data_IF_960662281532
#
_entry.id   IF_960662281532
#
_cell.length_a   1.000
_cell.length_b   1.000
_cell.length_c   1.000
_cell.angle_alpha   90.00
_cell.angle_beta   90.00
_cell.angle_gamma   90.00
#
_symmetry.space_group_name_H-M   'P 1'
#
loop_
_entity.id
_entity.type
_entity.pdbx_description
1 polymer ?
#
# COMPACT_ATOMS: atom_id res chain seq x y z
N UNK A 1 -44.75 -55.92 22.68
CA UNK A 1 -45.64 -55.74 24.06
C UNK A 1 -44.80 -54.80 24.42
N UNK A 2 -44.95 -53.51 24.39
CA UNK A 2 -45.74 -53.01 25.33
C UNK A 2 -44.86 -53.14 27.01
N UNK A 3 -44.87 -51.70 27.42
CA UNK A 3 -45.42 -50.36 28.24
C UNK A 3 -44.57 -49.55 28.64
N UNK A 4 -44.35 -48.57 29.06
CA UNK A 4 -45.39 -46.96 28.84
C UNK A 4 -44.44 -45.89 29.91
N UNK A 5 -43.92 -44.93 29.21
CA UNK A 5 -44.55 -43.56 29.61
C UNK A 5 -43.70 -43.13 30.59
N UNK A 6 -43.17 -41.90 30.21
CA UNK A 6 -42.98 -40.60 31.30
C UNK A 6 -41.94 -39.39 31.56
N UNK A 7 -42.02 -38.68 31.09
CA UNK A 7 -40.93 -37.03 31.53
C UNK A 7 -40.09 -36.34 29.96
N UNK A 8 -41.28 -35.37 29.60
CA UNK A 8 -40.67 -34.16 29.08
C UNK A 8 -40.19 -32.66 30.57
N UNK A 9 -39.13 -31.87 30.13
CA UNK A 9 -39.62 -30.71 30.54
C UNK A 9 -39.04 -29.77 29.28
N UNK A 10 -40.41 -29.16 28.45
CA UNK A 10 -40.83 -27.80 29.06
C UNK A 10 -40.04 -27.01 28.44
N UNK A 11 -40.47 -26.05 27.06
CA UNK A 11 -40.16 -25.27 26.38
C UNK A 11 -39.98 -24.26 27.30
N UNK A 12 -38.18 -23.48 26.96
CA UNK A 12 -37.74 -22.18 27.37
C UNK A 12 -38.67 -21.21 26.17
N UNK A 13 -39.60 -20.67 26.28
CA UNK A 13 -39.97 -19.46 25.61
C UNK A 13 -39.10 -18.35 25.88
N UNK A 14 -37.99 -18.09 25.25
CA UNK A 14 -37.27 -16.67 25.57
C UNK A 14 -37.99 -15.94 23.66
N UNK A 15 -38.19 -14.78 24.28
CA UNK A 15 -38.90 -13.31 23.26
C UNK A 15 -38.10 -13.35 21.97
N UNK A 16 -39.15 -12.87 20.95
CA UNK A 16 -38.43 -12.58 19.71
C UNK A 16 -37.84 -11.44 19.99
N UNK A 17 -36.55 -11.22 20.22
CA UNK A 17 -35.38 -10.41 20.26
C UNK A 17 -35.41 -10.24 18.44
N UNK A 18 -35.67 -9.15 18.24
CA UNK A 18 -34.91 -8.40 16.62
C UNK A 18 -33.59 -8.27 16.79
N UNK A 19 -32.99 -9.43 15.81
CA UNK A 19 -31.53 -9.19 15.72
C UNK A 19 -31.82 -8.68 14.47
N UNK A 20 -31.05 -7.00 14.86
CA UNK A 20 -30.52 -6.04 14.51
C UNK A 20 -29.66 -6.46 13.39
N UNK A 21 -29.65 -6.49 12.18
CA UNK A 21 -29.07 -6.38 11.32
C UNK A 21 -27.54 -6.09 11.78
N UNK A 22 -26.49 -6.70 11.72
CA UNK A 22 -25.20 -6.29 11.57
C UNK A 22 -25.20 -6.05 10.12
N UNK A 23 -24.77 -4.82 9.54
CA UNK A 23 -24.80 -4.53 8.22
C UNK A 23 -23.36 -4.46 8.17
N UNK A 24 -22.81 -5.44 7.95
CA UNK A 24 -21.18 -5.41 7.65
C UNK A 24 -21.13 -4.76 6.30
N UNK A 25 -21.09 -3.72 6.84
CA UNK A 25 -20.57 -2.90 5.30
C UNK A 25 -19.38 -3.18 4.76
N UNK A 26 -19.16 -3.95 3.69
CA UNK A 26 -18.13 -4.17 3.05
C UNK A 26 -17.57 -3.28 2.42
N UNK A 27 -16.99 -2.72 2.99
CA UNK A 27 -16.00 -1.23 2.73
C UNK A 27 -15.35 -1.82 1.58
N UNK A 28 -15.68 -0.88 0.15
CA UNK A 28 -14.68 -1.53 -1.14
C UNK A 28 -13.57 -1.59 -0.32
N UNK A 29 -12.64 -2.46 -1.12
CA UNK A 29 -11.14 -2.70 -1.15
C UNK A 29 -10.54 -1.43 -0.99
N UNK A 30 -9.66 -0.65 -0.57
CA UNK A 30 -9.32 0.30 -0.41
C UNK A 30 -7.90 0.40 -1.99
N UNK A 31 -7.91 1.02 -2.68
CA UNK A 31 -6.49 0.56 -3.82
C UNK A 31 -5.19 1.81 -3.41
N UNK A 32 -4.22 0.90 -3.67
CA UNK A 32 -3.26 1.40 -2.97
C UNK A 32 -1.84 1.46 -4.43
N UNK A 33 -1.03 2.08 -4.32
CA UNK A 33 -0.12 2.48 -5.69
C UNK A 33 1.12 2.73 -4.80
N UNK A 34 2.23 1.55 -5.05
CA UNK A 34 3.30 2.17 -5.27
C UNK A 34 4.35 2.83 -6.58
N UNK A 35 5.10 3.62 -6.19
CA UNK A 35 5.48 3.73 -7.85
C UNK A 35 7.12 4.00 -7.19
N UNK A 36 7.86 3.50 -8.27
CA UNK A 36 9.47 3.19 -7.61
C UNK A 36 10.25 3.56 -9.33
N UNK A 37 11.17 3.98 -8.70
CA UNK A 37 12.48 4.91 -9.58
C UNK A 37 13.39 3.93 -10.00
N UNK A 38 14.09 4.63 -10.56
CA UNK A 38 15.46 3.49 -11.10
C UNK A 38 15.90 2.78 -9.39
N UNK A 39 16.47 1.10 -9.67
CA UNK A 39 17.18 0.14 -8.48
C UNK A 39 18.44 0.69 -8.11
N UNK A 40 18.62 1.56 -8.32
CA UNK A 40 20.30 2.15 -7.96
C UNK A 40 20.30 2.36 -5.87
N UNK A 41 19.75 2.67 -5.29
CA UNK A 41 19.63 3.34 -4.01
C UNK A 41 19.26 1.85 -3.37
N UNK A 42 20.28 0.67 -2.97
CA UNK A 42 19.56 0.08 -1.61
C UNK A 42 18.30 -0.48 -1.34
N UNK A 43 18.63 0.74 -0.53
CA UNK A 43 16.70 0.95 0.57
C UNK A 43 15.47 0.97 0.03
N UNK A 44 15.67 1.19 -1.79
CA UNK A 44 14.30 1.51 -1.87
C UNK A 44 13.35 -0.36 -2.19
N UNK A 45 14.59 -1.17 -2.55
CA UNK A 45 13.61 -2.30 -2.85
C UNK A 45 13.34 -2.90 -1.38
N UNK A 46 13.66 -2.92 0.02
CA UNK A 46 14.11 -3.40 0.77
C UNK A 46 12.48 -2.60 1.60
N UNK A 47 12.04 -1.20 1.15
CA UNK A 47 11.11 -0.38 1.90
C UNK A 47 10.05 -0.43 0.82
N UNK A 48 9.68 -1.48 -0.41
CA UNK A 48 9.10 -1.44 -1.21
C UNK A 48 8.32 -2.65 -0.61
N UNK A 49 9.14 -3.54 -0.46
CA UNK A 49 8.51 -4.83 -0.20
C UNK A 49 8.27 -4.64 1.37
N UNK A 50 9.03 -4.07 2.13
CA UNK A 50 8.08 -3.80 3.85
C UNK A 50 6.89 -2.96 3.85
N UNK A 51 6.62 -2.12 2.58
CA UNK A 51 5.69 -1.22 2.43
C UNK A 51 4.71 -2.28 2.04
N UNK A 52 4.66 -3.27 1.34
CA UNK A 52 3.81 -3.97 0.37
C UNK A 52 3.30 -4.94 1.19
N UNK A 53 4.02 -5.23 2.11
CA UNK A 53 3.79 -6.39 3.54
C UNK A 53 2.43 -5.79 4.32
N UNK A 54 2.70 -4.24 4.78
CA UNK A 54 2.10 -3.35 5.52
C UNK A 54 0.79 -3.18 4.95
N UNK A 55 0.92 -2.61 3.73
CA UNK A 55 -0.61 -2.27 3.12
C UNK A 55 -1.31 -3.38 3.36
N UNK A 56 -1.01 -4.80 2.82
CA UNK A 56 -1.42 -5.93 2.69
C UNK A 56 -2.33 -6.27 3.86
N UNK A 57 -1.23 -6.28 5.11
CA UNK A 57 -1.95 -6.29 6.47
C UNK A 57 -3.28 -5.38 6.58
N UNK A 58 -3.35 -4.35 6.50
CA UNK A 58 -4.10 -3.22 6.33
C UNK A 58 -5.26 -3.65 5.37
N UNK A 59 -5.11 -4.57 4.25
CA UNK A 59 -6.03 -5.07 3.67
C UNK A 59 -6.44 -4.20 2.37
N UNK A 60 -5.12 -3.31 2.20
CA UNK A 60 -5.34 -2.38 0.68
C UNK A 60 -5.14 -3.79 -0.47
N UNK A 61 -6.19 -3.38 -1.82
CA UNK A 61 -5.54 -3.83 -3.12
C UNK A 61 -4.55 -3.15 -3.75
N UNK A 62 -2.89 -3.56 -3.18
CA UNK A 62 -1.94 -3.07 -3.67
C UNK A 62 -1.14 -3.40 -5.26
N UNK A 63 -1.13 -2.50 -5.96
CA UNK A 63 -0.21 -2.23 -7.12
C UNK A 63 1.15 -1.55 -7.07
N UNK A 64 2.18 -2.26 -7.20
CA UNK A 64 3.74 -2.05 -7.70
C UNK A 64 4.01 -1.23 -9.29
N UNK A 65 4.02 -0.30 -9.30
CA UNK A 65 4.60 0.14 -10.76
C UNK A 65 6.07 0.76 -10.53
N UNK A 66 6.43 0.38 -11.61
CA UNK A 66 8.07 0.69 -11.77
C UNK A 66 8.64 0.43 -12.61
N UNK A 67 10.17 0.62 -13.39
CA UNK A 67 10.60 0.15 -14.80
C UNK A 67 11.13 -0.92 -15.08
N UNK A 68 11.20 -1.89 -15.71
CA UNK A 68 11.50 -3.45 -15.90
C UNK A 68 12.21 -3.83 -15.14
N UNK A 69 13.72 -2.99 -14.88
CA UNK A 69 14.90 -3.91 -13.98
C UNK A 69 14.39 -3.41 -12.42
N UNK A 70 14.07 -2.61 -11.51
CA UNK A 70 13.49 -2.79 -10.23
C UNK A 70 12.46 -3.76 -10.06
N UNK A 71 11.47 -3.92 -11.36
CA UNK A 71 9.97 -4.97 -11.54
C UNK A 71 10.92 -6.41 -11.30
N UNK A 72 12.06 -6.42 -11.74
CA UNK A 72 12.59 -8.02 -12.13
C UNK A 72 13.34 -7.89 -10.59
N UNK A 73 13.76 -7.28 -10.17
CA UNK A 73 14.27 -6.64 -8.70
C UNK A 73 13.69 -7.39 -7.59
N UNK A 74 12.51 -6.91 -7.38
CA UNK A 74 11.46 -7.86 -6.79
C UNK A 74 10.58 -8.89 -7.14
N UNK A 75 10.65 -9.29 -8.22
CA UNK A 75 9.96 -10.34 -8.44
C UNK A 75 11.88 -11.54 -7.84
N UNK A 76 12.68 -11.13 -7.85
CA UNK A 76 14.09 -12.64 -7.69
C UNK A 76 13.71 -12.19 -5.79
N UNK A 77 13.57 -11.04 -5.38
CA UNK A 77 13.16 -10.57 -3.91
C UNK A 77 11.99 -11.26 -3.22
N UNK A 78 10.95 -11.68 -4.08
CA UNK A 78 9.87 -12.38 -3.56
C UNK A 78 9.52 -13.42 -4.41
N UNK A 79 9.98 -14.71 -4.36
CA UNK A 79 10.24 -15.50 -5.46
C UNK A 79 8.66 -16.16 -5.42
N UNK A 80 8.45 -16.70 -4.23
CA UNK A 80 6.58 -16.75 -3.50
C UNK A 80 5.39 -15.89 -3.60
N UNK A 81 5.70 -14.39 -3.90
CA UNK A 81 4.72 -13.50 -3.86
C UNK A 81 4.02 -13.73 -2.80
N UNK A 82 4.52 -13.36 -1.43
CA UNK A 82 4.07 -13.03 -0.29
C UNK A 82 3.59 -11.64 0.11
N UNK A 83 4.42 -11.23 -0.11
CA UNK A 83 4.66 -9.14 -0.27
C UNK A 83 3.81 -8.94 -1.53
N UNK A 84 4.26 -9.36 -2.36
CA UNK A 84 3.58 -8.65 -4.14
C UNK A 84 2.60 -9.38 -4.74
N UNK A 85 1.39 -8.45 -4.78
CA UNK A 85 0.54 -9.03 -5.63
C UNK A 85 0.12 -8.64 -7.46
N UNK A 86 0.49 -7.17 -7.53
CA UNK A 86 0.67 -7.00 -8.94
C UNK A 86 1.92 -6.02 -9.16
N UNK A 87 2.21 -6.38 -10.30
CA UNK A 87 3.16 -5.47 -11.08
C UNK A 87 2.83 -4.46 -12.04
N UNK A 88 3.07 -3.77 -12.24
CA UNK A 88 2.90 -2.98 -13.49
C UNK A 88 4.16 -2.36 -14.47
N UNK A 89 4.10 -1.86 -15.22
CA UNK A 89 5.60 -1.02 -16.02
C UNK A 89 5.00 0.55 -16.08
N UNK A 90 5.93 1.04 -15.34
CA UNK A 90 5.57 2.31 -15.19
C UNK A 90 4.86 3.36 -15.73
N UNK A 91 4.98 3.46 -17.25
CA UNK A 91 4.79 4.23 -18.13
C UNK A 91 2.83 3.51 -18.72
N UNK A 92 2.77 2.35 -18.50
CA UNK A 92 1.68 1.41 -18.71
C UNK A 92 0.82 1.99 -17.32
N UNK A 93 1.65 2.18 -16.28
CA UNK A 93 0.68 2.98 -15.20
C UNK A 93 0.25 4.35 -14.99
N UNK A 94 0.69 4.50 -15.68
CA UNK A 94 0.69 6.47 -15.87
C UNK A 94 -0.61 6.05 -17.03
N UNK A 95 -0.93 5.44 -18.30
CA UNK A 95 -1.44 5.46 -19.30
C UNK A 95 -2.62 4.87 -18.29
N UNK A 96 -3.08 4.24 -17.77
CA UNK A 96 -3.64 3.62 -17.08
C UNK A 96 -4.85 4.66 -15.62
N UNK A 97 -3.44 5.18 -15.11
CA UNK A 97 -4.22 6.42 -14.28
C UNK A 97 -5.00 7.25 -15.06
N UNK A 98 -3.87 7.81 -15.87
CA UNK A 98 -4.86 8.68 -17.00
C UNK A 98 -5.94 8.60 -17.73
N UNK A 99 -6.41 7.40 -17.66
CA UNK A 99 -7.51 7.01 -18.75
C UNK A 99 -9.02 6.44 -17.83
N UNK A 100 -8.58 6.73 -16.20
CA UNK A 100 -9.19 6.44 -14.87
C UNK A 100 -9.46 5.34 -14.95
N UNK A 101 -8.78 4.54 -15.32
CA UNK A 101 -8.88 2.77 -15.17
C UNK A 101 -8.21 2.44 -14.02
N UNK A 102 -7.24 3.04 -13.76
CA UNK A 102 -7.06 3.09 -12.35
C UNK A 102 -6.80 4.08 -11.19
N UNK A 103 -8.05 3.79 -10.34
CA UNK A 103 -8.36 5.38 -9.17
C UNK A 103 -7.57 4.72 -8.28
N UNK A 104 -6.44 4.90 -7.67
CA UNK A 104 -6.22 4.79 -6.19
C UNK A 104 -6.48 5.97 -5.09
N UNK A 105 -6.89 4.93 -4.02
CA UNK A 105 -6.61 5.98 -2.81
C UNK A 105 -5.72 6.70 -2.26
N UNK A 106 -4.56 5.75 -2.20
CA UNK A 106 -3.18 5.79 -1.68
C UNK A 106 -2.26 5.96 -2.86
N UNK A 107 -1.02 6.61 -3.16
CA UNK A 107 0.12 6.72 -3.88
C UNK A 107 1.05 6.56 -2.93
N UNK A 108 2.42 6.06 -3.01
CA UNK A 108 3.48 5.67 -2.24
C UNK A 108 4.79 5.69 -3.41
N UNK A 109 5.19 7.25 -3.42
CA UNK A 109 6.15 7.63 -4.52
C UNK A 109 7.69 7.79 -3.70
N UNK A 110 8.44 6.43 -4.54
CA UNK A 110 9.91 6.56 -3.96
C UNK A 110 10.75 7.44 -5.37
N UNK A 111 11.31 8.38 -4.55
CA UNK A 111 11.97 9.42 -5.00
C UNK A 111 13.78 9.34 -5.01
N UNK A 112 14.90 8.92 -6.08
CA UNK A 112 16.16 9.44 -5.57
C UNK A 112 16.83 9.73 -6.93
N UNK A 113 16.13 10.32 -7.56
CA UNK A 113 16.58 11.23 -8.84
C UNK A 113 15.47 11.91 -9.36
N UNK A 114 16.52 12.84 -10.00
CA UNK A 114 15.43 13.61 -11.08
C UNK A 114 14.68 13.15 -11.90
N UNK A 115 14.71 11.89 -12.49
CA UNK A 115 13.40 11.45 -13.16
C UNK A 115 12.67 10.77 -12.27
N UNK A 116 12.40 10.90 -10.80
CA UNK A 116 11.58 9.99 -9.60
C UNK A 116 10.65 11.40 -9.37
N UNK A 117 11.39 12.63 -9.18
CA UNK A 117 10.70 14.02 -9.14
C UNK A 117 9.59 13.94 -10.16
N UNK A 118 10.29 14.18 -11.07
CA UNK A 118 9.29 14.39 -12.76
C UNK A 118 8.40 13.13 -12.46
N UNK A 119 8.23 12.06 -12.12
CA UNK A 119 7.57 11.03 -12.38
C UNK A 119 6.58 10.97 -11.29
N UNK A 120 6.93 11.40 -10.06
CA UNK A 120 6.38 11.92 -8.65
C UNK A 120 4.94 13.10 -9.15
N UNK A 121 5.54 14.02 -9.59
CA UNK A 121 4.71 15.33 -9.99
C UNK A 121 4.07 14.76 -11.55
N UNK A 122 3.96 14.20 -12.33
CA UNK A 122 3.32 13.75 -13.06
C UNK A 122 1.81 12.53 -12.45
N UNK A 123 2.12 11.64 -11.67
CA UNK A 123 1.17 10.96 -10.67
C UNK A 123 0.59 12.27 -10.08
N UNK A 124 0.95 12.56 -9.54
CA UNK A 124 0.52 13.96 -8.72
C UNK A 124 -0.78 14.80 -9.18
N UNK A 125 -0.32 15.16 -10.62
CA UNK A 125 -1.26 16.29 -11.76
C UNK A 125 -2.68 14.96 -11.73
N UNK A 126 -2.31 13.96 -12.25
CA UNK A 126 -3.32 12.71 -12.48
C UNK A 126 -4.24 12.35 -11.17
N UNK A 127 -3.62 12.37 -10.61
CA UNK A 127 -4.25 11.83 -8.98
C UNK A 127 -4.49 13.04 -7.72
N UNK A 128 -5.56 12.78 -6.96
CA UNK A 128 -6.14 13.60 -6.36
C UNK A 128 -6.05 13.30 -4.68
N UNK A 129 -6.06 11.88 -4.38
CA UNK A 129 -5.96 11.95 -2.95
C UNK A 129 -5.03 12.10 -2.56
N UNK A 130 -4.02 11.09 -1.40
CA UNK A 130 -3.54 10.67 -0.65
C UNK A 130 -2.13 10.31 -1.31
N UNK A 131 -0.97 11.31 -1.37
CA UNK A 131 0.29 10.82 -1.68
C UNK A 131 1.44 10.97 -0.48
N UNK A 132 2.20 9.81 -0.39
CA UNK A 132 3.08 10.10 0.78
C UNK A 132 4.11 9.73 -0.28
N UNK A 133 5.32 10.91 -0.26
CA UNK A 133 6.36 11.21 -1.08
C UNK A 133 7.59 10.35 -0.08
N UNK A 134 8.26 9.70 -0.93
CA UNK A 134 9.96 9.07 -0.12
C UNK A 134 10.78 9.44 -0.97
N UNK A 135 11.94 10.70 -0.31
CA UNK A 135 12.62 11.08 -0.65
C UNK A 135 14.08 10.17 0.04
N UNK A 136 15.17 9.52 -0.80
CA UNK A 136 16.50 9.23 -0.26
C UNK A 136 17.59 8.90 -1.29
N UNK A 137 18.72 8.38 -0.57
CA UNK A 137 19.80 8.68 -1.34
C UNK A 137 20.68 9.67 -1.16
N UNK A 138 21.87 10.20 -1.62
CA UNK A 138 22.89 11.32 -1.30
C UNK A 138 22.26 12.89 -1.72
N UNK A 139 21.42 12.39 -2.92
CA UNK A 139 20.39 14.36 -3.35
C UNK A 139 19.22 14.00 -2.47
N UNK A 140 19.11 13.54 -1.57
CA UNK A 140 17.56 13.76 -1.03
C UNK A 140 16.81 15.13 -0.34
N UNK A 141 18.05 15.90 0.07
CA UNK A 141 17.87 17.31 0.07
C UNK A 141 17.46 18.02 -0.94
N UNK A 142 18.36 17.94 -1.90
CA UNK A 142 18.07 18.92 -3.27
C UNK A 142 16.85 18.24 -3.71
N UNK A 143 16.51 16.93 -4.37
CA UNK A 143 15.42 16.75 -5.04
C UNK A 143 13.93 16.78 -4.23
N UNK A 144 14.13 17.13 -2.53
CA UNK A 144 13.13 17.62 -1.79
C UNK A 144 12.61 18.63 -2.43
N UNK A 145 13.69 19.53 -2.41
CA UNK A 145 13.32 20.98 -2.76
C UNK A 145 12.86 21.30 -3.90
N UNK A 146 13.11 20.45 -5.42
CA UNK A 146 11.98 20.29 -6.38
C UNK A 146 10.98 19.52 -6.45
N UNK A 147 10.73 18.87 -5.58
CA UNK A 147 8.72 18.38 -4.97
C UNK A 147 8.01 19.67 -4.83
N UNK A 148 7.69 20.55 -5.44
CA UNK A 148 6.54 21.72 -5.50
C UNK A 148 5.10 20.67 -5.68
N UNK A 149 4.92 19.72 -4.82
CA UNK A 149 3.90 19.60 -4.84
C UNK A 149 3.14 19.04 -3.23
N UNK A 150 1.67 19.01 -3.32
CA UNK A 150 1.44 18.92 -1.84
C UNK A 150 1.63 17.18 -1.50
N UNK A 151 1.82 16.72 -0.70
CA UNK A 151 2.19 15.23 -0.32
C UNK A 151 2.87 15.17 1.32
N UNK A 152 2.43 13.83 2.07
CA UNK A 152 3.35 13.67 3.00
C UNK A 152 4.64 13.68 2.55
N UNK A 153 5.68 13.53 3.29
CA UNK A 153 6.73 13.72 2.73
C UNK A 153 8.07 13.11 3.88
N UNK A 154 8.67 11.72 3.40
CA UNK A 154 9.68 11.46 4.68
C UNK A 154 11.02 11.34 3.54
N UNK A 155 11.32 12.33 3.95
CA UNK A 155 12.82 12.32 3.56
C UNK A 155 13.91 12.14 4.51
N UNK A 156 15.26 11.14 3.82
CA UNK A 156 16.27 10.49 4.38
C UNK A 156 17.33 10.61 3.69
N UNK A 157 18.51 11.12 3.86
CA UNK A 157 20.10 10.90 2.66
C UNK A 157 20.25 9.43 2.97
N UNK A 158 19.88 8.28 3.20
CA UNK A 158 19.80 6.67 3.05
C UNK A 158 19.94 6.43 1.81
N UNK A 159 21.61 5.63 1.94
CA UNK A 159 21.78 5.06 0.72
C UNK A 159 21.40 3.10 1.24
N UNK A 160 21.76 2.75 1.99
CA UNK A 160 22.11 1.38 2.56
C UNK A 160 20.96 0.97 3.48
N UNK A 161 20.62 1.94 4.77
CA UNK A 161 20.20 1.51 5.67
C UNK A 161 18.65 1.89 5.51
N UNK A 162 17.88 1.54 5.72
CA UNK A 162 15.95 1.65 5.35
C UNK A 162 15.80 2.26 6.66
N UNK A 163 16.40 2.03 8.37
CA UNK A 163 15.37 2.11 9.12
C UNK A 163 15.10 3.35 9.44
N UNK A 164 15.37 4.57 9.16
CA UNK A 164 15.26 5.53 9.54
C UNK A 164 13.67 6.02 8.83
N UNK A 165 13.56 5.36 7.77
CA UNK A 165 12.65 5.95 6.75
C UNK A 165 11.73 5.25 6.88
N UNK A 166 12.18 3.70 7.45
CA UNK A 166 11.12 2.74 7.94
C UNK A 166 10.33 3.31 9.13
N UNK A 167 10.80 3.42 10.14
CA UNK A 167 10.19 4.58 11.38
C UNK A 167 9.67 5.42 10.85
N UNK A 168 9.78 6.46 10.33
CA UNK A 168 8.73 7.14 10.20
C UNK A 168 7.95 7.07 9.27
N UNK A 169 7.80 6.12 7.99
CA UNK A 169 6.45 5.54 7.38
C UNK A 169 5.56 4.77 8.93
N UNK A 170 6.43 3.94 9.25
CA UNK A 170 5.45 3.67 10.55
C UNK A 170 4.43 4.44 11.24
N UNK A 171 5.63 5.80 11.86
CA UNK A 171 4.56 6.75 12.41
C UNK A 171 3.82 7.66 11.37
N UNK A 172 4.11 7.57 10.60
CA UNK A 172 2.98 8.46 9.54
C UNK A 172 1.49 8.04 8.84
N UNK A 173 1.88 6.54 8.65
CA UNK A 173 0.61 5.82 8.49
C UNK A 173 0.01 4.99 9.75
N UNK A 174 0.50 4.93 10.96
CA UNK A 174 0.35 4.80 12.59
C UNK A 174 0.53 3.54 12.61
N UNK A 175 1.47 2.50 12.02
CA UNK A 175 2.03 1.53 12.17
C UNK A 175 2.69 0.98 13.63
N UNK A 176 2.27 1.71 14.33
CA UNK A 176 3.63 1.92 15.65
C UNK A 176 3.43 0.18 16.52
N UNK A 177 4.54 0.20 16.17
CA UNK A 177 4.76 -1.30 17.09
C UNK A 177 5.50 -0.22 18.69
#
# INVERSE_FOLDING_TARGET
MSSGIAGRPSAIMLSQGKVSGLQIQDEEPKDALIVLGCPEVPVQQALALYLADRLNDDGWNLTIAGNPAVLHLLKVSDPKKVYIRELVELERCIEEVSAEQRIPDLVFSFVHSDAGVSYTQTIRFLFQGRMVVLVFGRNAEELTTDLEIPCDLVMDPAVHNPNKIRRRLDQLMGWVT
#
